data_IF_675533242698
#
_entry.id   IF_675533242698
#
_cell.length_a   1.000
_cell.length_b   1.000
_cell.length_c   1.000
_cell.angle_alpha   90.00
_cell.angle_beta   90.00
_cell.angle_gamma   90.00
#
_symmetry.space_group_name_H-M   'P 1'
#
loop_
_entity.id
_entity.type
_entity.pdbx_description
1 polymer ?
#
# COMPACT_ATOMS: atom_id res chain seq x y z
N UNK A 1 -9.11 31.01 -8.09
CA UNK A 1 -8.55 29.72 -9.03
C UNK A 1 -8.03 28.45 -7.85
N UNK A 2 -9.40 28.06 -7.07
CA UNK A 2 -9.91 27.10 -6.60
C UNK A 2 -8.79 26.24 -7.35
N UNK A 3 -7.27 25.57 -6.68
CA UNK A 3 -6.80 24.48 -6.73
C UNK A 3 -7.37 23.13 -6.14
N UNK A 4 -7.46 22.37 -7.28
CA UNK A 4 -8.61 21.48 -6.51
C UNK A 4 -7.22 20.26 -5.78
N UNK A 5 -7.13 20.25 -4.94
CA UNK A 5 -6.18 19.06 -4.44
C UNK A 5 -6.43 18.07 -4.86
N UNK A 6 -5.04 17.67 -5.70
CA UNK A 6 -5.66 16.52 -5.70
C UNK A 6 -4.73 15.09 -5.03
N UNK A 7 -5.71 14.18 -4.79
CA UNK A 7 -5.70 13.12 -3.52
C UNK A 7 -4.39 12.67 -4.81
N UNK A 8 -3.76 11.86 -3.95
CA UNK A 8 -2.64 10.69 -4.61
C UNK A 8 -3.09 9.51 -4.97
N UNK A 9 -2.54 8.98 -5.58
CA UNK A 9 -3.26 7.39 -6.07
C UNK A 9 -3.06 6.70 -5.20
N UNK A 10 -3.64 5.57 -4.90
CA UNK A 10 -3.48 4.43 -4.27
C UNK A 10 -2.89 3.53 -5.23
N UNK A 11 -1.95 3.05 -5.12
CA UNK A 11 -1.48 1.74 -5.55
C UNK A 11 -1.41 0.39 -4.58
N UNK A 12 -1.69 -0.43 -5.14
CA UNK A 12 -2.43 -2.03 -3.90
C UNK A 12 -1.80 -3.07 -4.92
N UNK A 13 -1.51 -4.28 -4.01
CA UNK A 13 -1.34 -5.87 -4.36
C UNK A 13 -3.04 -6.25 -3.30
N UNK A 14 -3.43 -7.05 -3.96
CA UNK A 14 -4.52 -8.29 -3.11
C UNK A 14 -3.90 -9.55 -3.87
N UNK A 15 -4.09 -10.88 -3.66
CA UNK A 15 -4.33 -12.58 -3.77
C UNK A 15 -5.72 -12.65 -4.11
N UNK A 16 -5.45 -13.82 -4.63
CA UNK A 16 -7.13 -14.29 -4.63
C UNK A 16 -7.56 -14.14 -3.25
N UNK A 17 -7.07 -14.56 -2.50
CA UNK A 17 -8.21 -13.69 -1.12
C UNK A 17 -9.18 -12.52 -1.03
N UNK A 18 -8.50 -11.65 -2.11
CA UNK A 18 -9.03 -10.43 -1.97
C UNK A 18 -9.09 -9.35 -0.77
N UNK A 19 -9.09 -9.70 0.52
CA UNK A 19 -8.73 -8.73 1.68
C UNK A 19 -8.49 -7.38 1.33
N UNK A 20 -7.07 -6.86 0.80
CA UNK A 20 -6.99 -6.03 0.50
C UNK A 20 -7.48 -5.29 -0.66
N UNK A 21 -8.07 -5.89 -1.19
CA UNK A 21 -8.65 -5.29 -2.73
C UNK A 21 -10.20 -4.70 -2.20
N UNK A 22 -10.98 -5.93 -0.82
CA UNK A 22 -11.94 -5.17 -0.51
C UNK A 22 -11.44 -4.09 0.82
N UNK A 23 -10.42 -3.75 1.36
CA UNK A 23 -10.28 -2.56 1.75
C UNK A 23 -10.28 -1.00 0.73
N UNK A 24 -9.34 -1.70 -0.20
CA UNK A 24 -9.33 -0.33 -1.03
C UNK A 24 -10.86 0.16 -1.69
N UNK A 25 -11.71 -0.96 -1.67
CA UNK A 25 -13.14 -0.76 -2.71
C UNK A 25 -13.91 0.26 -1.75
N UNK A 26 -13.29 0.84 -0.08
CA UNK A 26 -14.01 1.30 0.57
C UNK A 26 -13.64 2.78 0.94
N UNK A 27 -12.02 2.55 0.04
CA UNK A 27 -11.40 4.15 0.08
C UNK A 27 -11.70 5.29 -0.42
N UNK A 28 -11.96 6.39 -0.37
CA UNK A 28 -12.15 7.45 -1.39
C UNK A 28 -11.06 7.91 -1.96
N UNK A 29 -10.98 7.28 -3.07
CA UNK A 29 -9.88 7.42 -3.95
C UNK A 29 -9.30 6.99 -5.02
N UNK A 30 -8.52 7.24 -6.17
CA UNK A 30 -8.41 6.71 -7.32
C UNK A 30 -7.36 5.51 -7.49
N UNK A 31 -7.68 4.39 -7.71
CA UNK A 31 -7.11 3.06 -7.09
C UNK A 31 -6.34 2.16 -8.41
N UNK A 32 -5.69 1.77 -8.55
CA UNK A 32 -4.82 0.77 -9.67
C UNK A 32 -4.15 -0.50 -8.93
N UNK A 33 -4.40 -2.08 -9.23
CA UNK A 33 -4.20 -3.26 -8.94
C UNK A 33 -3.35 -3.49 -9.43
N UNK A 34 -2.28 -3.96 -8.38
CA UNK A 34 -1.00 -4.56 -8.96
C UNK A 34 -1.31 -5.64 -9.35
N UNK A 35 -1.01 -6.14 -10.58
CA UNK A 35 -1.45 -7.70 -11.11
C UNK A 35 -1.25 -9.09 -10.43
N UNK A 36 -1.61 -9.54 -10.03
CA UNK A 36 -1.37 -11.29 -9.62
C UNK A 36 -0.58 -12.04 -10.37
N UNK A 37 -0.70 -11.94 -11.87
CA UNK A 37 0.29 -12.92 -12.73
C UNK A 37 1.53 -11.85 -12.75
N UNK A 38 2.68 -12.66 -12.32
CA UNK A 38 4.04 -12.06 -12.59
C UNK A 38 4.49 -11.46 -13.81
N UNK A 39 3.75 -12.43 -15.46
CA UNK A 39 3.82 -11.65 -16.09
C UNK A 39 3.46 -10.40 -17.17
N UNK A 40 2.52 -10.03 -16.19
CA UNK A 40 1.72 -9.01 -16.56
C UNK A 40 2.75 -7.46 -15.32
N UNK A 41 2.32 -6.11 -16.10
CA UNK A 41 3.15 -5.27 -15.89
C UNK A 41 2.16 -3.87 -15.53
N UNK A 42 3.01 -3.12 -14.79
CA UNK A 42 1.91 -1.67 -14.93
C UNK A 42 2.96 -0.56 -14.65
N UNK A 43 3.04 0.55 -15.03
CA UNK A 43 3.82 1.57 -14.80
C UNK A 43 2.41 2.29 -14.38
N UNK A 44 3.43 3.70 -13.19
CA UNK A 44 2.60 4.47 -12.64
C UNK A 44 3.67 5.76 -12.76
N UNK A 45 3.06 7.01 -13.38
CA UNK A 45 3.82 8.30 -13.27
C UNK A 45 3.15 9.29 -12.30
N UNK A 46 2.18 9.14 -11.90
CA UNK A 46 1.94 9.85 -10.30
C UNK A 46 2.44 9.74 -9.12
N UNK A 47 2.72 10.48 -8.24
CA UNK A 47 2.74 10.25 -6.55
C UNK A 47 1.42 8.87 -6.28
N UNK A 48 1.82 8.16 -5.14
CA UNK A 48 1.02 7.42 -4.72
C UNK A 48 1.65 6.73 -3.52
N UNK A 49 0.61 6.48 -2.93
CA UNK A 49 0.56 5.77 -1.91
C UNK A 49 0.64 4.10 -1.65
N UNK A 50 1.32 3.51 -1.47
CA UNK A 50 1.26 1.80 -1.44
C UNK A 50 0.59 1.24 -0.66
N UNK A 51 -0.47 0.01 -1.04
CA UNK A 51 -0.90 -0.41 0.38
C UNK A 51 -0.89 -2.49 0.19
N UNK A 52 -0.54 -2.99 0.85
CA UNK A 52 0.30 -4.09 0.46
C UNK A 52 -0.24 -5.18 1.76
N UNK A 53 -0.45 -6.46 1.14
CA UNK A 53 -0.35 -7.74 2.36
C UNK A 53 0.97 -8.04 2.78
N UNK A 54 0.58 -8.37 4.11
CA UNK A 54 1.99 -9.23 4.43
C UNK A 54 2.18 -10.81 4.36
N UNK A 55 3.45 -11.70 4.02
CA UNK A 55 2.99 -13.20 3.35
C UNK A 55 4.38 -13.77 4.03
N UNK A 56 4.76 -13.63 4.99
CA UNK A 56 5.62 -13.97 5.88
C UNK A 56 5.60 -15.15 6.43
N UNK A 57 4.46 -15.63 6.43
CA UNK A 57 3.79 -16.62 7.34
C UNK A 57 4.22 -16.93 8.78
N UNK A 58 4.62 -15.57 9.41
CA UNK A 58 5.33 -15.71 10.91
C UNK A 58 6.81 -15.88 10.90
N UNK A 59 7.38 -15.94 10.13
CA UNK A 59 8.82 -16.15 9.75
C UNK A 59 10.12 -15.09 9.58
N UNK A 60 9.59 -13.87 10.22
CA UNK A 60 9.91 -12.66 10.39
C UNK A 60 10.07 -11.56 9.27
N UNK A 61 10.97 -10.70 8.68
CA UNK A 61 11.06 -10.51 7.48
C UNK A 61 11.04 -10.58 5.80
N UNK A 62 11.61 -12.44 5.94
CA UNK A 62 11.68 -12.97 4.91
C UNK A 62 10.63 -13.18 4.25
N UNK A 63 10.10 -12.87 2.80
CA UNK A 63 8.94 -13.32 2.32
C UNK A 63 8.22 -12.49 3.01
N UNK A 64 8.00 -11.46 3.65
CA UNK A 64 7.19 -10.33 4.22
C UNK A 64 6.14 -9.92 2.84
N UNK A 65 6.98 -9.33 1.85
CA UNK A 65 6.37 -8.44 1.11
C UNK A 65 6.18 -9.60 -0.07
N UNK A 66 5.03 -9.45 -1.08
CA UNK A 66 4.69 -10.19 -1.86
C UNK A 66 5.50 -9.99 -3.57
N UNK A 67 6.06 -11.49 -4.11
CA UNK A 67 6.59 -11.11 -5.19
C UNK A 67 6.43 -9.98 -6.32
N UNK A 68 5.39 -10.08 -6.52
CA UNK A 68 4.46 -9.07 -7.45
C UNK A 68 4.76 -7.87 -7.04
N UNK A 69 4.70 -7.37 -5.47
CA UNK A 69 5.40 -5.99 -5.17
C UNK A 69 6.92 -6.01 -5.51
N UNK A 70 7.67 -6.01 -4.95
CA UNK A 70 8.68 -6.45 -5.17
C UNK A 70 8.90 -6.19 -6.87
N UNK A 71 8.26 -6.98 -7.48
CA UNK A 71 8.69 -6.95 -9.16
C UNK A 71 8.34 -5.55 -9.38
N UNK A 72 7.24 -4.77 -8.85
CA UNK A 72 6.53 -3.74 -9.41
C UNK A 72 7.59 -2.29 -9.00
N UNK A 73 8.33 -2.18 -7.68
CA UNK A 73 9.02 -1.82 -6.89
C UNK A 73 9.95 -1.88 -7.68
N UNK A 74 11.06 -2.72 -8.32
CA UNK A 74 12.23 -3.16 -8.86
C UNK A 74 12.21 -1.81 -9.90
N UNK A 75 11.07 -1.45 -10.43
CA UNK A 75 11.37 -0.59 -11.78
C UNK A 75 11.50 0.68 -10.95
N UNK A 76 12.42 1.30 -11.53
CA UNK A 76 13.04 2.84 -10.35
C UNK A 76 11.79 3.91 -11.06
N UNK A 77 11.31 3.54 -12.29
CA UNK A 77 10.35 4.68 -12.80
C UNK A 77 8.52 4.97 -11.50
N UNK A 78 8.48 3.34 -10.93
CA UNK A 78 7.87 3.41 -10.43
C UNK A 78 8.17 3.74 -8.34
N UNK A 79 9.31 3.01 -8.34
CA UNK A 79 9.94 3.33 -6.62
C UNK A 79 9.82 4.92 -6.44
N UNK A 80 10.36 5.19 -7.81
CA UNK A 80 10.41 7.25 -7.52
C UNK A 80 9.27 7.67 -7.33
N UNK A 81 8.01 7.03 -7.15
CA UNK A 81 6.93 8.13 -6.89
C UNK A 81 5.99 6.93 -5.70
N UNK A 82 6.46 6.44 -5.14
CA UNK A 82 5.74 5.78 -4.17
C UNK A 82 6.51 7.27 -2.88
N UNK A 83 5.26 7.58 -2.45
CA UNK A 83 5.02 8.79 -1.31
C UNK A 83 4.83 8.21 0.49
N UNK A 84 4.56 6.78 0.35
CA UNK A 84 4.32 6.34 1.64
C UNK A 84 3.63 4.97 1.38
N UNK A 85 4.10 4.20 2.53
CA UNK A 85 3.33 2.88 2.40
C UNK A 85 2.26 2.29 3.74
N UNK A 86 1.46 1.30 3.43
CA UNK A 86 0.64 1.25 4.24
C UNK A 86 0.47 -0.21 4.07
N UNK A 87 0.48 -1.41 5.21
CA UNK A 87 -0.01 -2.39 5.48
C UNK A 87 -0.69 -3.36 6.12
N UNK A 88 -0.94 -4.45 5.30
CA UNK A 88 -1.95 -5.05 5.82
C UNK A 88 -1.77 -6.76 6.15
N UNK A 89 -2.45 -7.18 7.84
CA UNK A 89 -1.77 -8.58 8.28
C UNK A 89 -3.20 -9.17 9.26
N UNK A 90 -2.10 -10.07 9.86
CA UNK A 90 -3.14 -10.54 10.88
C UNK A 90 -2.40 -10.36 11.90
N UNK A 91 -2.78 -9.94 13.24
CA UNK A 91 -2.55 -9.68 14.53
C UNK A 91 -2.18 -11.00 14.84
N UNK A 92 -2.76 -12.29 14.31
CA UNK A 92 -2.28 -13.68 14.98
C UNK A 92 -0.78 -13.98 14.54
N UNK A 93 0.12 -12.98 13.89
CA UNK A 93 1.28 -13.52 13.30
C UNK A 93 2.11 -12.83 14.71
N UNK A 94 1.72 -11.69 15.48
CA UNK A 94 2.62 -11.26 16.56
C UNK A 94 3.20 -10.27 15.89
N UNK A 95 4.60 -10.26 16.39
CA UNK A 95 5.97 -9.51 16.02
C UNK A 95 5.60 -9.55 14.55
N UNK A 96 5.21 -10.41 13.44
CA UNK A 96 5.12 -10.27 12.69
C UNK A 96 4.31 -9.59 11.51
N UNK A 97 3.19 -8.80 12.25
CA UNK A 97 2.11 -8.25 11.98
C UNK A 97 2.29 -7.60 11.11
N UNK A 98 1.66 -7.30 10.10
CA UNK A 98 2.15 -6.01 9.02
C UNK A 98 3.34 -5.66 8.99
N UNK A 99 4.60 -6.53 8.94
CA UNK A 99 6.09 -6.35 8.23
C UNK A 99 6.36 -6.04 6.82
N UNK A 100 5.82 -6.17 6.23
CA UNK A 100 6.09 -5.50 4.87
C UNK A 100 5.78 -4.17 4.50
N UNK A 101 5.08 -3.74 5.28
CA UNK A 101 4.93 -1.79 5.52
C UNK A 101 7.06 -1.58 6.05
N UNK A 102 7.20 -2.20 7.19
CA UNK A 102 8.76 -1.61 7.30
C UNK A 102 9.23 -2.14 6.64
N UNK A 103 9.76 -2.99 5.87
CA UNK A 103 10.37 -3.52 4.71
C UNK A 103 10.23 -2.67 4.14
N UNK A 104 9.11 -2.41 3.35
CA UNK A 104 9.18 -1.25 2.43
C UNK A 104 9.80 0.34 2.37
N UNK A 105 8.89 0.46 3.88
CA UNK A 105 9.41 2.12 4.45
C UNK A 105 11.21 2.26 4.54
N UNK A 106 12.11 1.27 4.93
CA UNK A 106 13.06 1.12 5.34
C UNK A 106 14.11 0.81 3.80
N UNK A 107 13.35 0.50 2.95
CA UNK A 107 13.98 0.33 1.79
C UNK A 107 14.05 1.58 0.99
N UNK A 108 13.09 2.43 0.14
CA UNK A 108 12.72 3.48 -0.43
C UNK A 108 12.49 4.51 0.69
N UNK A 109 12.97 4.81 1.76
CA UNK A 109 13.18 5.91 2.67
C UNK A 109 11.69 6.42 2.79
N UNK A 110 10.19 6.26 3.02
CA UNK A 110 9.63 6.49 3.14
C UNK A 110 8.48 6.31 4.06
N UNK A 111 7.45 7.08 4.51
CA UNK A 111 6.90 6.91 5.87
C UNK A 111 6.19 5.75 5.72
N UNK A 112 5.94 4.78 7.06
CA UNK A 112 5.06 4.07 7.31
C UNK A 112 3.79 4.40 8.23
N UNK A 113 3.08 4.41 7.04
CA UNK A 113 1.72 5.66 7.24
C UNK A 113 0.65 4.80 8.02
N UNK A 114 0.36 3.48 7.81
CA UNK A 114 -0.78 2.95 8.64
C UNK A 114 -0.63 1.39 9.05
N UNK A 115 -1.42 0.86 9.24
CA UNK A 115 -1.16 -0.94 9.70
C UNK A 115 -2.51 -1.26 9.81
N UNK A 116 -3.30 -2.20 9.18
CA UNK A 116 -4.81 -2.45 9.53
C UNK A 116 -4.24 -4.21 9.14
N UNK A 117 -6.13 -4.89 9.83
CA UNK A 117 -5.95 -6.24 9.93
C UNK A 117 -6.87 -6.57 8.36
N UNK A 118 -6.31 -7.71 7.69
CA UNK A 118 -7.68 -8.69 7.05
C UNK A 118 -8.09 -7.76 5.89
N UNK A 119 -9.44 -7.53 6.03
CA UNK A 119 -10.07 -6.08 5.25
C UNK A 119 -10.54 -5.42 5.55
N UNK A 120 -9.90 -4.93 6.85
CA UNK A 120 -10.05 -3.71 7.89
C UNK A 120 -11.74 -3.24 8.49
N UNK A 121 -11.51 -2.64 9.35
CA UNK A 121 -12.83 -1.71 10.25
C UNK A 121 -13.13 -0.63 9.26
N UNK A 122 -14.48 -0.02 9.76
CA UNK A 122 -14.66 1.08 9.69
C UNK A 122 -14.06 2.07 10.07
N UNK A 123 -12.91 2.12 11.04
CA UNK A 123 -11.99 3.29 11.96
C UNK A 123 -10.82 2.98 10.66
N UNK A 124 -10.44 1.88 10.36
CA UNK A 124 -9.31 2.09 9.28
C UNK A 124 -9.69 2.67 8.10
N UNK A 125 -10.80 2.34 7.60
CA UNK A 125 -10.93 3.41 6.50
C UNK A 125 -11.14 4.97 6.69
N UNK A 126 -11.68 4.88 7.86
CA UNK A 126 -11.57 6.53 8.06
C UNK A 126 -10.40 7.12 8.40
N UNK A 127 -9.28 6.73 9.11
CA UNK A 127 -7.87 7.21 9.01
C UNK A 127 -7.55 6.61 8.36
N UNK A 128 -7.49 6.21 7.01
CA UNK A 128 -6.69 5.77 5.55
C UNK A 128 -7.22 6.97 5.08
N UNK A 129 -8.43 7.06 4.98
CA UNK A 129 -9.29 8.42 4.32
C UNK A 129 -8.70 9.51 4.34
N UNK A 130 -8.29 9.89 6.03
CA UNK A 130 -7.80 10.66 6.17
C UNK A 130 -6.30 10.90 5.92
N UNK A 131 -5.56 10.15 6.01
CA UNK A 131 -4.15 9.54 5.73
C UNK A 131 -4.33 10.33 3.80
N UNK A 132 -4.58 9.86 3.49
CA UNK A 132 -4.96 10.35 1.77
C UNK A 132 -5.29 11.58 1.62
N UNK A 133 -6.33 12.12 2.20
CA UNK A 133 -6.46 13.52 2.25
C UNK A 133 -5.66 14.41 2.76
N UNK A 134 -4.48 14.23 3.35
CA UNK A 134 -3.88 14.96 3.88
C UNK A 134 -2.14 15.13 3.30
N UNK A 135 -1.93 14.02 2.61
CA UNK A 135 -1.20 13.62 1.64
C UNK A 135 -1.16 14.51 0.24
N UNK A 136 -2.25 14.85 0.07
CA UNK A 136 -3.11 15.93 -0.86
C UNK A 136 -2.89 17.09 -0.44
N UNK A 137 -2.86 17.74 0.79
CA UNK A 137 -2.93 18.93 0.70
C UNK A 137 -1.13 19.62 1.25
N UNK A 138 -0.29 18.77 1.41
CA UNK A 138 0.83 19.59 1.31
C UNK A 138 1.64 19.72 -0.01
N UNK A 139 0.95 19.36 -1.20
CA UNK A 139 1.47 19.95 -2.51
C UNK A 139 1.07 21.20 -2.84
N UNK A 140 0.14 22.07 -2.43
CA UNK A 140 0.21 23.26 -2.81
C UNK A 140 0.76 24.71 -2.12
#
# INVERSE_FOLDING_TARGET
MTGISKKPLVVYYSSTSNNTARFVEKLDCNSIRIPIKLSKEISVSEEYILITPTYSGGHGTTGAVPKQVIHFLNKLANRQKCIGVIASGNTNFGNSFALAGDVISKKLHVPYLYKFELMGTTEDVNNVNKIIADAGEDND
#
